data_IF_045890467613
#
_entry.id   IF_045890467613
#
_cell.length_a   1.000
_cell.length_b   1.000
_cell.length_c   1.000
_cell.angle_alpha   90.00
_cell.angle_beta   90.00
_cell.angle_gamma   90.00
#
_symmetry.space_group_name_H-M   'P 1'
#
loop_
_entity.id
_entity.type
_entity.pdbx_description
1 polymer ?
#
# COMPACT_ATOMS: atom_id res chain seq x y z
N UNK A 1 6.23 -5.29 5.93
CA UNK A 1 5.94 -5.61 7.16
C UNK A 1 6.20 -4.38 8.52
N UNK A 2 7.45 -3.82 8.32
CA UNK A 2 7.43 -2.71 9.49
C UNK A 2 6.30 -1.98 10.06
N UNK A 3 5.31 -1.18 8.52
CA UNK A 3 3.74 -0.60 9.64
C UNK A 3 3.02 -1.54 10.27
N UNK A 4 2.86 -2.80 10.41
CA UNK A 4 1.84 -3.82 10.82
C UNK A 4 1.94 -4.14 11.96
N UNK A 5 3.71 -3.80 12.60
CA UNK A 5 3.81 -4.20 13.98
C UNK A 5 2.90 -4.60 14.87
N UNK A 6 2.21 -4.18 15.33
CA UNK A 6 1.39 -3.79 16.24
C UNK A 6 0.09 -4.38 15.82
N UNK A 7 0.04 -5.18 14.77
CA UNK A 7 -1.39 -6.36 14.31
C UNK A 7 -1.52 -7.16 15.34
N UNK A 8 -2.94 -7.74 15.85
CA UNK A 8 -2.98 -8.79 16.86
C UNK A 8 -3.06 -9.88 15.56
N UNK A 9 -3.37 -11.30 16.35
CA UNK A 9 -2.99 -12.41 15.75
C UNK A 9 -4.65 -12.65 15.38
N UNK A 10 -5.88 -11.82 16.40
CA UNK A 10 -6.68 -11.89 15.46
C UNK A 10 -7.08 -11.09 14.25
N UNK A 11 -6.78 -10.05 14.11
CA UNK A 11 -6.81 -9.41 12.86
C UNK A 11 -6.03 -9.96 11.76
N UNK A 12 -4.85 -10.41 11.93
CA UNK A 12 -3.96 -11.24 11.12
C UNK A 12 -4.77 -13.00 10.38
N UNK A 13 -5.57 -13.32 11.53
CA UNK A 13 -6.54 -14.34 10.75
C UNK A 13 -7.77 -13.59 9.71
N UNK A 14 -7.94 -12.56 9.75
CA UNK A 14 -8.80 -11.79 8.93
C UNK A 14 -8.52 -11.15 8.03
N UNK A 15 -6.98 -10.56 8.15
CA UNK A 15 -6.51 -10.06 6.78
C UNK A 15 -5.95 -11.05 5.38
N UNK A 16 -6.10 -10.16 4.24
CA UNK A 16 -5.52 -11.04 3.30
C UNK A 16 -4.25 -10.03 2.78
N UNK A 17 -3.21 -10.70 2.07
CA UNK A 17 -2.32 -9.58 1.55
C UNK A 17 -2.09 -10.60 0.04
N UNK A 18 -3.00 -9.84 -0.77
CA UNK A 18 -3.31 -10.88 -2.27
C UNK A 18 -2.22 -10.17 -2.96
N UNK A 19 -1.58 -8.72 -2.22
CA UNK A 19 -0.15 -8.57 -3.75
C UNK A 19 0.80 -8.78 -2.67
N UNK A 20 1.06 -9.62 -1.52
CA UNK A 20 2.43 -10.10 -0.78
C UNK A 20 3.02 -10.33 -1.00
N UNK A 21 2.84 -11.63 -2.01
CA UNK A 21 3.58 -12.40 -3.08
C UNK A 21 4.06 -11.89 -4.36
N UNK A 22 3.36 -10.63 -4.77
CA UNK A 22 4.44 -9.82 -6.02
C UNK A 22 5.47 -8.72 -5.57
N UNK A 23 6.09 -8.44 -6.93
CA UNK A 23 6.41 -6.91 -6.92
C UNK A 23 5.60 -6.16 -7.15
N UNK A 24 6.61 -4.40 -7.16
CA UNK A 24 5.65 -3.73 -7.61
C UNK A 24 5.73 -3.76 -8.86
N UNK A 25 6.71 -4.04 -9.49
CA UNK A 25 6.89 -3.87 -11.11
C UNK A 25 5.50 -5.18 -11.72
N UNK A 26 5.60 -6.27 -11.09
CA UNK A 26 4.68 -7.38 -11.61
C UNK A 26 3.39 -6.75 -11.11
N UNK A 27 2.77 -6.24 -9.93
CA UNK A 27 1.73 -5.81 -9.63
C UNK A 27 1.27 -4.07 -10.81
N UNK A 28 2.06 -3.90 -11.19
CA UNK A 28 1.99 -2.41 -11.93
C UNK A 28 1.38 -3.18 -13.37
N UNK A 29 2.56 -3.94 -13.91
CA UNK A 29 2.01 -5.13 -15.23
C UNK A 29 0.89 -5.75 -15.34
N UNK A 30 0.00 -5.80 -14.04
CA UNK A 30 -0.95 -6.61 -14.06
C UNK A 30 -2.31 -5.68 -13.73
N UNK A 31 -1.96 -4.01 -12.98
CA UNK A 31 -2.81 -2.92 -13.06
C UNK A 31 -2.93 -2.42 -14.85
N UNK A 32 -2.22 -2.57 -15.71
CA UNK A 32 -2.25 -2.33 -17.10
C UNK A 32 -2.59 -3.28 -17.41
N UNK A 33 -2.63 -4.35 -17.62
CA UNK A 33 -3.34 -5.60 -18.15
C UNK A 33 -4.28 -5.89 -18.28
N UNK A 34 -5.07 -5.17 -16.70
CA UNK A 34 -6.79 -4.83 -16.65
C UNK A 34 -7.13 -3.56 -16.97
N UNK A 35 -6.11 -3.07 -17.37
CA UNK A 35 -6.91 -1.34 -17.94
C UNK A 35 -6.95 -0.35 -16.96
N UNK A 36 -6.43 -0.62 -15.60
CA UNK A 36 -6.69 0.35 -14.57
C UNK A 36 -6.10 1.56 -14.70
N UNK A 37 -7.24 2.69 -14.07
CA UNK A 37 -6.53 4.68 -14.60
C UNK A 37 -5.27 4.37 -13.35
N UNK A 38 -5.00 3.53 -12.39
CA UNK A 38 -4.08 4.15 -11.48
C UNK A 38 -2.87 3.05 -12.10
N UNK A 39 -2.94 2.51 -12.92
CA UNK A 39 -1.79 1.41 -13.40
C UNK A 39 -0.13 2.53 -12.97
N UNK A 40 -0.48 3.63 -13.47
CA UNK A 40 0.91 4.47 -14.08
C UNK A 40 0.65 5.55 -12.98
N UNK A 41 0.25 5.69 -11.74
CA UNK A 41 -0.49 6.40 -10.98
C UNK A 41 0.92 6.47 -9.38
N UNK A 42 1.66 7.54 -9.54
CA UNK A 42 2.90 7.47 -8.37
C UNK A 42 2.15 7.05 -7.54
N UNK A 43 2.92 6.64 -6.71
CA UNK A 43 2.93 5.97 -5.29
C UNK A 43 3.08 7.85 -4.27
N UNK A 44 2.20 7.48 -3.40
CA UNK A 44 1.90 8.25 -2.16
C UNK A 44 3.45 8.26 -1.43
N UNK A 45 4.00 9.44 -0.97
CA UNK A 45 5.77 9.69 -0.18
C UNK A 45 5.29 10.05 0.83
N UNK A 46 4.24 10.51 1.11
CA UNK A 46 3.84 10.97 2.42
C UNK A 46 2.97 10.80 3.56
N UNK A 47 2.93 11.34 4.86
CA UNK A 47 1.73 10.82 5.74
C UNK A 47 0.50 11.55 4.72
N UNK A 48 -0.59 10.29 4.86
CA UNK A 48 -1.83 10.81 3.83
C UNK A 48 -2.98 11.86 4.77
N UNK A 49 -2.83 11.75 5.87
CA UNK A 49 -3.51 13.33 6.59
C UNK A 49 -3.05 14.05 7.49
N UNK A 50 -1.73 14.52 6.73
CA UNK A 50 -0.91 15.78 7.58
C UNK A 50 -1.13 17.01 6.29
N UNK A 51 -1.66 17.55 6.52
CA UNK A 51 -1.81 18.90 5.68
C UNK A 51 -0.24 19.29 5.41
N UNK A 52 0.21 19.08 4.29
CA UNK A 52 1.31 19.83 4.02
C UNK A 52 2.26 20.34 5.44
N UNK A 53 3.61 19.45 5.27
CA UNK A 53 5.00 19.68 5.99
C UNK A 53 4.89 20.32 7.42
N UNK A 54 3.83 20.35 8.41
CA UNK A 54 4.12 20.25 9.89
C UNK A 54 4.09 18.86 10.41
N UNK A 55 4.95 18.32 10.69
CA UNK A 55 5.28 16.93 11.38
C UNK A 55 5.64 17.39 12.93
N UNK A 56 5.07 18.32 13.33
CA UNK A 56 5.19 18.36 14.72
C UNK A 56 4.58 19.84 15.22
N UNK A 57 3.48 19.58 15.56
CA UNK A 57 2.85 20.33 16.69
C UNK A 57 2.17 19.19 18.15
#
# INVERSE_FOLDING_TARGET
SYFLFATTQEQIDYLRFPLGGLSKAETRQLAEEMGLVVAQKADSQDICFVPQGKYAD
#
